data_IF_744849745737
#
_entry.id   IF_744849745737
#
_cell.length_a   1.000
_cell.length_b   1.000
_cell.length_c   1.000
_cell.angle_alpha   90.00
_cell.angle_beta   90.00
_cell.angle_gamma   90.00
#
_symmetry.space_group_name_H-M   'P 1'
#
loop_
_entity.id
_entity.type
_entity.pdbx_description
1 polymer ?
#
# COMPACT_ATOMS: atom_id res chain seq x y z
N UNK A 1 9.47 20.61 16.47
CA UNK A 1 9.40 20.85 14.93
C UNK A 1 9.36 22.18 14.74
N UNK A 2 9.35 22.87 13.74
CA UNK A 2 9.12 24.35 13.29
C UNK A 2 8.43 24.72 12.28
N UNK A 3 7.46 25.27 12.01
CA UNK A 3 6.83 26.11 10.84
C UNK A 3 7.56 27.12 10.20
N UNK A 4 8.06 27.47 8.98
CA UNK A 4 8.33 28.51 7.85
C UNK A 4 6.85 29.34 8.52
N UNK A 5 7.46 30.58 7.94
CA UNK A 5 6.55 31.93 7.93
C UNK A 5 5.04 31.91 6.95
N UNK A 6 4.98 30.37 6.46
CA UNK A 6 3.85 30.38 5.40
C UNK A 6 2.75 28.76 5.92
N UNK A 7 3.78 28.51 7.28
CA UNK A 7 2.74 27.35 7.92
C UNK A 7 3.22 26.29 7.42
N UNK A 8 4.26 26.16 6.52
CA UNK A 8 4.60 24.70 6.16
C UNK A 8 5.31 24.02 7.38
N UNK A 9 5.58 23.21 7.70
CA UNK A 9 6.61 22.01 8.41
C UNK A 9 7.54 22.44 8.08
N UNK A 10 8.49 22.71 8.91
CA UNK A 10 10.31 23.05 8.79
C UNK A 10 11.07 21.70 9.48
N UNK A 11 10.49 20.53 9.35
CA UNK A 11 10.86 18.92 9.67
C UNK A 11 12.41 19.11 9.87
N UNK A 12 13.52 18.03 10.58
CA UNK A 12 14.36 17.77 10.25
C UNK A 12 14.30 16.15 9.87
N UNK A 13 13.55 15.61 9.76
CA UNK A 13 12.65 14.88 8.94
C UNK A 13 11.62 14.73 8.36
N UNK A 14 11.17 14.58 6.87
CA UNK A 14 10.29 15.14 6.20
C UNK A 14 8.82 14.89 6.87
N UNK A 15 9.09 13.97 7.57
CA UNK A 15 7.77 12.87 8.38
C UNK A 15 7.58 13.63 10.26
N UNK A 16 8.15 14.32 10.38
CA UNK A 16 8.07 14.78 11.59
C UNK A 16 7.54 16.33 11.41
N UNK A 17 6.20 16.32 10.32
CA UNK A 17 5.15 17.26 10.86
C UNK A 17 4.08 16.75 11.55
N UNK A 18 3.43 17.95 12.61
CA UNK A 18 2.75 17.51 13.60
C UNK A 18 1.39 16.74 13.09
N UNK A 19 0.96 15.44 13.67
CA UNK A 19 -0.26 15.21 13.71
C UNK A 19 -1.04 15.73 14.44
N UNK A 20 -2.39 16.36 14.10
CA UNK A 20 -2.90 16.94 15.08
C UNK A 20 -3.80 17.26 16.18
N UNK A 21 -3.26 15.11 16.84
CA UNK A 21 -3.61 14.75 18.30
C UNK A 21 -2.34 14.07 18.83
N UNK A 22 -2.44 13.84 19.52
CA UNK A 22 -1.94 12.60 20.41
C UNK A 22 -2.83 11.85 20.79
N UNK A 23 -2.38 10.42 21.03
CA UNK A 23 -3.17 9.23 21.48
C UNK A 23 -2.19 9.02 22.78
N UNK A 24 -3.55 8.16 23.98
CA UNK A 24 -2.65 7.86 25.09
C UNK A 24 -3.05 6.89 26.17
N UNK A 25 -2.30 5.91 26.03
CA UNK A 25 -2.44 4.34 26.70
C UNK A 25 -1.51 4.45 27.70
N UNK A 26 -2.33 3.69 29.05
CA UNK A 26 -1.74 3.83 30.64
C UNK A 26 -1.60 2.85 30.76
N UNK A 27 -2.00 1.83 29.91
CA UNK A 27 -1.60 0.41 30.22
C UNK A 27 -1.36 -0.38 28.99
N UNK A 28 -0.15 -1.35 28.96
CA UNK A 28 0.00 -2.36 27.49
C UNK A 28 1.06 -3.80 28.82
N UNK A 29 0.48 -3.89 29.61
CA UNK A 29 0.74 -5.31 30.09
C UNK A 29 -0.30 -6.52 29.21
N UNK A 30 -1.12 -6.20 29.44
CA UNK A 30 -2.45 -6.68 28.88
C UNK A 30 -2.51 -7.21 27.34
N UNK A 31 -2.63 -6.02 26.31
CA UNK A 31 -2.07 -5.74 25.18
C UNK A 31 -1.24 -5.10 24.36
N UNK A 32 -0.68 -5.21 23.31
CA UNK A 32 0.12 -4.12 23.00
C UNK A 32 0.73 -5.18 21.46
N UNK A 33 1.09 -3.67 20.58
CA UNK A 33 1.72 -4.52 19.47
C UNK A 33 3.28 -4.59 19.46
N UNK A 34 3.76 -5.91 19.00
CA UNK A 34 4.76 -6.37 18.86
C UNK A 34 6.03 -6.72 17.53
N UNK A 35 5.18 -6.20 16.60
CA UNK A 35 5.48 -6.25 15.22
C UNK A 35 4.51 -5.22 14.05
N UNK A 36 5.34 -4.39 13.46
CA UNK A 36 4.39 -4.24 12.27
C UNK A 36 5.16 -4.18 11.19
N UNK A 37 4.90 -5.02 9.99
CA UNK A 37 5.18 -4.94 8.92
C UNK A 37 4.16 -4.18 7.54
N UNK A 38 4.71 -3.29 6.87
CA UNK A 38 4.24 -2.32 5.63
C UNK A 38 5.06 -2.27 4.62
N UNK A 39 5.08 -2.44 3.73
CA UNK A 39 5.80 -1.87 2.57
C UNK A 39 7.45 -1.46 2.96
N UNK A 40 8.01 -1.87 3.29
CA UNK A 40 9.50 -1.92 3.76
C UNK A 40 9.80 -1.87 5.24
N UNK A 41 8.81 -1.31 5.74
CA UNK A 41 8.86 -1.65 7.57
C UNK A 41 8.66 -3.50 8.10
N UNK A 42 9.61 -3.56 8.72
CA UNK A 42 9.36 -4.25 9.40
C UNK A 42 9.81 -3.92 10.92
N UNK A 43 9.27 -3.79 12.28
CA UNK A 43 9.88 -3.50 12.94
C UNK A 43 9.13 -4.45 14.58
N UNK A 44 9.81 -4.87 15.27
CA UNK A 44 9.32 -5.49 16.27
C UNK A 44 9.62 -4.41 17.81
N UNK A 45 8.60 -4.33 18.29
CA UNK A 45 8.40 -3.44 19.39
C UNK A 45 8.45 -4.42 21.16
N UNK A 46 8.54 -3.28 21.75
CA UNK A 46 7.65 -4.00 23.31
C UNK A 46 6.52 -3.27 23.20
N UNK A 47 6.01 -3.19 24.54
CA UNK A 47 5.09 -1.95 24.69
C UNK A 47 5.15 -1.25 25.58
N UNK A 48 4.98 0.41 25.27
CA UNK A 48 5.57 1.36 25.82
C UNK A 48 4.00 2.08 25.87
N UNK A 49 4.10 2.90 27.52
CA UNK A 49 2.97 3.29 28.07
C UNK A 49 2.68 4.94 27.31
N UNK A 50 1.96 5.49 27.15
CA UNK A 50 2.14 7.23 27.12
C UNK A 50 1.40 7.25 25.31
N UNK A 51 1.97 8.25 24.70
CA UNK A 51 1.61 8.83 23.60
C UNK A 51 1.73 7.47 22.24
N UNK A 52 1.72 7.70 21.32
CA UNK A 52 2.06 7.30 20.25
C UNK A 52 4.02 6.58 20.43
N UNK A 53 4.49 5.63 20.05
CA UNK A 53 5.46 5.95 20.57
C UNK A 53 6.11 5.91 18.82
N UNK A 54 7.04 6.65 18.72
CA UNK A 54 7.55 6.97 17.61
C UNK A 54 8.68 6.41 16.97
N UNK A 55 8.63 6.01 15.82
CA UNK A 55 9.31 5.20 15.17
C UNK A 55 9.45 6.13 13.68
N UNK A 56 9.22 6.85 13.62
CA UNK A 56 9.44 7.92 12.35
C UNK A 56 10.62 8.01 11.94
N UNK A 57 11.95 8.04 12.90
CA UNK A 57 13.41 8.22 12.39
C UNK A 57 14.13 6.79 12.04
N UNK A 58 13.26 5.83 11.89
CA UNK A 58 13.17 3.82 11.73
C UNK A 58 13.46 4.31 10.22
N UNK A 59 13.54 3.08 9.12
CA UNK A 59 13.24 2.48 7.77
C UNK A 59 11.76 2.70 7.83
N UNK A 60 11.16 3.61 7.05
CA UNK A 60 10.16 4.45 6.60
C UNK A 60 9.78 3.08 5.19
N UNK A 61 8.32 3.32 5.24
CA UNK A 61 7.97 2.44 4.07
C UNK A 61 7.80 3.44 2.95
N UNK A 62 7.61 2.75 1.63
CA UNK A 62 7.87 3.42 -0.05
C UNK A 62 6.44 3.06 -0.46
N UNK A 63 5.59 3.79 -0.65
CA UNK A 63 4.66 3.23 -1.65
C UNK A 63 4.05 4.35 -3.02
N UNK A 64 3.37 3.68 -4.19
CA UNK A 64 3.18 4.23 -5.43
C UNK A 64 2.06 4.98 -5.16
N UNK A 65 1.27 5.87 -5.52
CA UNK A 65 0.33 6.50 -5.94
C UNK A 65 -0.36 5.21 -6.41
N UNK A 66 -1.71 5.27 -6.36
CA UNK A 66 -2.43 4.10 -6.84
C UNK A 66 -2.03 2.26 -6.82
N UNK A 67 -1.37 2.10 -5.79
CA UNK A 67 -0.81 1.16 -5.34
C UNK A 67 -1.29 0.46 -4.29
N UNK A 68 -1.34 -1.11 -4.09
CA UNK A 68 -2.14 -1.75 -3.21
C UNK A 68 -0.94 -2.34 -2.18
N UNK A 69 -0.80 -2.51 -0.83
CA UNK A 69 0.14 -3.12 -0.59
C UNK A 69 -0.56 -3.91 1.03
N UNK A 70 -0.12 -4.61 1.43
CA UNK A 70 -0.15 -5.14 3.12
C UNK A 70 0.46 -4.64 4.06
N UNK A 71 -0.36 -4.75 5.27
CA UNK A 71 0.09 -4.35 6.38
C UNK A 71 0.10 -6.29 7.04
N UNK A 72 0.74 -5.84 7.98
CA UNK A 72 0.23 -6.85 8.76
C UNK A 72 0.54 -6.31 10.01
N UNK A 73 -0.09 -6.77 10.93
CA UNK A 73 0.06 -6.72 12.45
C UNK A 73 0.66 -7.44 13.67
N UNK A 74 1.24 -7.67 14.89
CA UNK A 74 1.19 -9.07 15.52
C UNK A 74 1.19 -8.05 16.74
N UNK A 75 0.19 -9.50 17.55
CA UNK A 75 -0.17 -8.31 19.08
C UNK A 75 0.49 -9.10 20.16
N UNK A 76 0.81 -8.31 21.25
CA UNK A 76 1.35 -9.21 22.56
C UNK A 76 -0.35 -9.49 22.89
N UNK A 77 -1.34 -10.19 23.14
CA UNK A 77 -2.57 -10.86 23.43
C UNK A 77 -2.61 -12.24 24.12
N UNK A 78 -1.79 -12.58 25.22
CA UNK A 78 -1.86 -13.76 25.93
C UNK A 78 -2.61 -13.99 27.05
N UNK A 79 -4.10 -13.15 27.02
CA UNK A 79 -5.08 -13.30 27.71
C UNK A 79 -6.05 -13.53 26.50
N UNK A 80 -6.01 -13.26 25.67
CA UNK A 80 -7.29 -13.18 24.65
C UNK A 80 -8.49 -12.27 24.62
N UNK A 81 -8.06 -11.14 25.15
CA UNK A 81 -9.09 -10.08 24.85
C UNK A 81 -9.26 -9.77 23.68
N UNK A 82 -10.50 -8.90 23.32
CA UNK A 82 -11.07 -8.53 22.74
C UNK A 82 -10.59 -7.04 21.93
N UNK A 83 -9.73 -7.44 20.69
CA UNK A 83 -8.83 -6.13 20.23
C UNK A 83 -9.32 -6.03 19.27
N UNK A 84 -9.09 -4.20 18.56
CA UNK A 84 -9.61 -3.79 17.58
C UNK A 84 -8.14 -2.97 16.81
N UNK A 85 -7.54 -3.25 15.63
CA UNK A 85 -6.56 -3.19 15.12
C UNK A 85 -7.03 -1.83 13.98
N UNK A 86 -6.17 -1.02 14.21
CA UNK A 86 -6.20 0.71 13.01
C UNK A 86 -5.41 0.84 12.95
N UNK A 87 -5.41 1.47 11.60
CA UNK A 87 -4.41 2.30 10.82
C UNK A 87 -4.74 3.82 9.61
N UNK A 88 -3.76 4.44 10.08
CA UNK A 88 -4.51 5.60 9.52
C UNK A 88 -3.00 6.31 8.74
N UNK A 89 -3.14 6.83 7.47
CA UNK A 89 -2.35 6.94 6.72
C UNK A 89 -2.90 8.87 6.50
N UNK A 90 -2.03 10.05 6.89
CA UNK A 90 -2.57 11.53 6.45
C UNK A 90 -1.98 11.61 5.10
N UNK A 91 -2.86 11.14 4.10
CA UNK A 91 -2.87 11.20 2.68
C UNK A 91 -2.75 12.75 2.17
N UNK A 92 -3.18 13.78 2.70
CA UNK A 92 -3.34 14.90 1.89
C UNK A 92 -2.28 15.78 2.89
N UNK A 93 -1.42 15.47 3.94
CA UNK A 93 -0.82 16.10 4.38
C UNK A 93 -1.09 16.85 5.11
N UNK A 94 -2.41 16.91 5.58
CA UNK A 94 -3.04 18.53 6.34
C UNK A 94 -2.34 18.13 7.73
N UNK A 95 -1.73 17.20 8.17
CA UNK A 95 -1.71 17.18 9.82
C UNK A 95 -3.23 16.53 10.47
N UNK A 96 -3.98 15.89 9.88
CA UNK A 96 -4.90 14.88 10.32
C UNK A 96 -4.88 13.83 9.90
N UNK A 97 -6.01 12.74 10.58
CA UNK A 97 -6.34 11.41 9.93
C UNK A 97 -8.00 10.99 9.90
N UNK A 98 -8.62 12.44 9.84
CA UNK A 98 -9.88 12.63 9.68
C UNK A 98 -10.22 12.46 8.71
N UNK A 99 -9.71 12.35 7.17
CA UNK A 99 -10.71 12.67 5.72
C UNK A 99 -11.00 10.70 5.50
N UNK A 100 -11.77 10.76 4.83
CA UNK A 100 -12.38 9.86 3.95
C UNK A 100 -10.90 9.39 2.96
N UNK A 101 -10.88 7.83 3.55
CA UNK A 101 -9.42 7.13 2.94
C UNK A 101 -8.88 6.83 3.89
N UNK A 102 -8.70 7.66 5.02
CA UNK A 102 -7.27 7.67 5.79
C UNK A 102 -7.06 6.46 6.85
N UNK A 103 -8.50 6.13 7.15
CA UNK A 103 -8.82 4.70 8.24
C UNK A 103 -8.75 3.29 7.36
N UNK A 104 -8.20 2.58 8.49
CA UNK A 104 -8.43 1.25 7.36
C UNK A 104 -8.38 -0.03 8.46
N UNK A 105 -9.44 -0.76 9.02
CA UNK A 105 -9.64 -1.72 9.78
C UNK A 105 -8.66 -2.78 9.53
N UNK A 106 -7.53 -2.93 10.11
CA UNK A 106 -6.86 -4.48 10.21
C UNK A 106 -7.42 -5.48 10.53
N UNK A 107 -7.63 -5.35 12.08
CA UNK A 107 -9.01 -6.34 12.77
C UNK A 107 -10.15 -5.83 13.44
N UNK A 108 -10.67 -6.67 13.23
CA UNK A 108 -12.40 -6.15 14.36
C UNK A 108 -12.94 -7.42 15.29
N UNK A 109 -12.70 -6.82 16.59
CA UNK A 109 -12.87 -8.03 17.62
C UNK A 109 -11.99 -9.20 17.26
N UNK A 110 -10.82 -9.18 16.88
CA UNK A 110 -10.60 -10.10 17.33
C UNK A 110 -9.39 -10.85 18.66
N UNK A 111 -9.05 -11.95 19.40
CA UNK A 111 -8.46 -12.68 19.99
C UNK A 111 -7.60 -12.66 20.34
N UNK A 112 -6.67 -13.35 18.93
CA UNK A 112 -5.40 -13.98 18.67
C UNK A 112 -4.61 -12.83 18.78
N UNK A 113 -3.39 -13.67 18.61
CA UNK A 113 -1.84 -12.55 18.80
C UNK A 113 -2.09 -12.31 17.14
N UNK A 114 -2.20 -12.95 15.66
CA UNK A 114 -2.10 -12.09 14.57
C UNK A 114 -1.21 -13.42 14.21
N UNK A 115 -0.31 -13.19 13.20
CA UNK A 115 -0.31 -11.86 12.45
C UNK A 115 -1.95 -11.21 11.96
N UNK A 116 -2.28 -10.57 11.75
CA UNK A 116 -3.75 -9.91 11.19
C UNK A 116 -3.32 -8.86 10.23
N UNK A 117 -3.92 -9.51 9.08
CA UNK A 117 -3.79 -8.56 7.52
C UNK A 117 -4.71 -7.79 6.76
N UNK A 118 -4.59 -6.74 6.72
CA UNK A 118 -5.29 -6.03 5.68
C UNK A 118 -4.67 -5.90 4.28
N UNK A 119 -5.58 -4.97 3.25
CA UNK A 119 -4.62 -4.28 1.90
C UNK A 119 -4.99 -2.97 2.34
N UNK A 120 -3.89 -2.28 1.74
CA UNK A 120 -4.47 -0.68 1.82
C UNK A 120 -3.96 0.02 0.64
N UNK A 121 -5.36 0.39 0.03
CA UNK A 121 -5.24 0.70 -1.31
C UNK A 121 -4.43 2.54 -1.16
N UNK A 122 -3.62 2.67 -1.89
CA UNK A 122 -2.93 4.54 -1.82
C UNK A 122 -3.65 4.89 -2.95
N UNK A 123 -4.39 6.17 -2.48
CA UNK A 123 -5.17 6.83 -3.15
C UNK A 123 -3.87 7.30 -4.43
N UNK A 124 -4.93 7.27 -5.38
CA UNK A 124 -4.40 8.24 -6.86
C UNK A 124 -4.20 9.85 -6.46
N UNK A 125 -5.04 10.48 -5.76
CA UNK A 125 -4.84 11.94 -4.86
C UNK A 125 -4.06 11.92 -3.73
N UNK A 126 -3.08 10.69 -3.32
CA UNK A 126 -2.43 11.13 -2.21
C UNK A 126 -1.09 11.98 -2.66
N UNK A 127 -0.85 12.64 -1.79
CA UNK A 127 -0.08 13.98 -1.96
C UNK A 127 1.61 13.27 -2.01
N UNK A 128 2.44 13.60 -3.00
CA UNK A 128 3.62 12.91 -3.32
C UNK A 128 4.59 13.60 -1.99
N UNK A 129 5.14 13.06 -1.15
CA UNK A 129 6.31 13.12 0.04
C UNK A 129 6.29 11.98 1.45
N UNK A 130 6.43 12.77 1.95
CA UNK A 130 6.40 11.68 2.97
C UNK A 130 5.18 12.35 4.87
N UNK A 131 5.06 11.17 4.41
CA UNK A 131 3.54 11.53 5.49
C UNK A 131 3.58 10.41 6.43
N UNK A 132 3.14 10.42 7.61
CA UNK A 132 2.49 9.89 8.91
C UNK A 132 1.60 9.25 8.93
N UNK A 133 2.28 7.73 9.16
CA UNK A 133 1.35 6.27 9.70
C UNK A 133 1.33 6.51 11.14
N UNK A 134 -0.26 5.88 11.57
CA UNK A 134 -0.44 5.18 12.84
C UNK A 134 -0.98 4.35 12.71
N UNK A 135 -0.50 3.33 13.36
CA UNK A 135 -0.74 1.92 13.78
C UNK A 135 -1.44 1.77 15.47
N UNK A 136 -2.24 1.47 15.61
CA UNK A 136 -2.99 1.38 17.06
C UNK A 136 -3.48 0.12 17.47
N UNK A 137 -3.53 -0.33 18.07
CA UNK A 137 -4.11 -1.67 18.94
C UNK A 137 -5.19 -0.92 19.96
N UNK A 138 -6.68 -1.25 20.12
CA UNK A 138 -7.66 -0.68 21.03
C UNK A 138 -8.27 -1.95 21.57
N UNK A 139 -8.33 -1.67 22.84
CA UNK A 139 -8.92 -2.84 23.62
C UNK A 139 -10.83 -2.79 23.98
N UNK A 140 -11.09 -3.68 23.61
CA UNK A 140 -12.94 -3.19 23.25
C UNK A 140 -13.83 -2.00 22.59
N UNK A 141 -12.92 -1.29 21.55
CA UNK A 141 -13.68 0.01 20.84
C UNK A 141 -13.53 -0.33 19.28
N UNK A 142 -14.93 0.01 18.86
CA UNK A 142 -14.97 -0.75 17.70
C UNK A 142 -15.33 0.48 17.15
N UNK A 143 -14.97 1.82 17.29
CA UNK A 143 -14.91 3.24 16.89
C UNK A 143 -13.95 3.74 16.49
N UNK A 144 -13.02 3.88 15.33
CA UNK A 144 -11.58 4.24 15.36
C UNK A 144 -11.53 5.57 15.35
N UNK A 145 -10.65 5.82 16.33
CA UNK A 145 -10.06 7.22 16.78
C UNK A 145 -8.71 7.47 17.34
N UNK A 146 -7.93 8.02 15.84
CA UNK A 146 -6.52 8.25 16.24
C UNK A 146 -6.01 8.82 17.72
N UNK A 147 -6.65 9.55 17.95
CA UNK A 147 -6.36 10.36 18.90
C UNK A 147 -7.16 9.55 20.74
N UNK A 148 -7.35 8.57 20.34
CA UNK A 148 -7.80 7.72 21.91
C UNK A 148 -6.75 7.64 22.72
N UNK A 149 -7.50 7.90 23.75
CA UNK A 149 -7.36 8.37 25.37
C UNK A 149 -7.60 7.03 26.19
N UNK A 150 -7.36 6.12 26.41
CA UNK A 150 -7.92 4.61 27.01
C UNK A 150 -6.52 4.25 27.95
N UNK A 151 -7.03 3.12 28.88
CA UNK A 151 -6.13 2.53 29.65
C UNK A 151 -5.54 1.44 28.99
N UNK A 152 -6.26 0.59 27.97
CA UNK A 152 -5.61 -0.46 27.30
C UNK A 152 -5.53 -0.19 26.29
N UNK A 153 -4.16 -0.54 25.50
CA UNK A 153 -3.65 -0.55 23.96
C UNK A 153 -2.48 0.17 23.53
N UNK A 154 -2.39 0.21 22.28
CA UNK A 154 -0.84 1.13 21.99
C UNK A 154 -1.08 1.91 20.53
N UNK A 155 -0.60 2.38 20.54
CA UNK A 155 -0.01 3.20 19.48
C UNK A 155 1.23 3.24 19.09
N UNK A 156 1.92 3.16 17.63
CA UNK A 156 2.59 3.49 17.02
C UNK A 156 3.01 4.26 15.57
N UNK A 157 3.62 5.17 16.04
CA UNK A 157 4.01 6.40 14.63
C UNK A 157 5.15 5.68 13.85
N UNK A 158 4.81 5.67 12.42
CA UNK A 158 5.76 5.87 11.58
C UNK A 158 5.93 6.64 10.09
N UNK A 159 7.14 6.88 9.07
CA UNK A 159 7.07 7.22 8.46
C UNK A 159 6.32 6.32 7.06
N UNK A 160 5.75 7.08 5.97
CA UNK A 160 5.38 6.80 4.90
C UNK A 160 6.12 7.52 3.64
N UNK A 161 6.57 7.09 2.95
CA UNK A 161 6.76 8.04 1.32
C UNK A 161 5.91 7.73 0.08
N UNK A 162 4.97 8.28 -0.33
CA UNK A 162 4.26 8.28 -1.50
C UNK A 162 5.04 8.83 -2.49
N UNK A 163 5.42 7.60 -3.49
CA UNK A 163 5.55 8.48 -4.66
C UNK A 163 4.50 8.21 -6.16
N UNK A 164 4.99 9.49 -6.76
CA UNK A 164 4.41 9.19 -7.86
C UNK A 164 4.05 7.97 -8.89
N UNK A 165 2.44 8.02 -9.04
CA UNK A 165 2.34 6.73 -9.80
C UNK A 165 3.32 6.73 -11.47
N UNK A 166 3.74 5.23 -11.55
CA UNK A 166 4.44 5.12 -13.12
C UNK A 166 3.86 4.78 -13.64
N UNK A 167 3.32 4.76 -14.95
CA UNK A 167 2.78 4.34 -16.29
C UNK A 167 3.70 3.33 -16.37
N UNK A 168 3.64 1.80 -16.76
CA UNK A 168 3.82 1.10 -17.52
C UNK A 168 3.68 1.06 -19.17
N UNK A 169 4.39 2.06 -20.01
CA UNK A 169 3.83 1.82 -21.44
C UNK A 169 3.55 0.09 -22.23
N UNK A 170 2.15 -0.04 -22.60
CA UNK A 170 2.21 -1.16 -23.64
C UNK A 170 0.62 -1.58 -23.97
N UNK A 171 0.79 -2.62 -25.15
CA UNK A 171 -0.64 -2.89 -25.06
C UNK A 171 -1.35 -3.19 -24.30
N UNK A 172 -3.39 -2.71 -23.93
CA UNK A 172 -3.74 -2.62 -22.70
C UNK A 172 -4.94 -4.04 -23.33
N UNK A 173 -5.40 -3.43 -24.57
CA UNK A 173 -6.32 -4.67 -25.12
C UNK A 173 -5.77 -6.15 -25.22
N UNK A 174 -6.48 -6.58 -24.49
CA UNK A 174 -6.62 -8.38 -24.12
C UNK A 174 -6.36 -9.11 -25.61
N UNK A 175 -7.49 -8.36 -26.21
CA UNK A 175 -7.20 -8.88 -27.72
C UNK A 175 -6.54 -9.17 -28.77
N UNK A 176 -5.13 -8.14 -28.81
CA UNK A 176 -4.18 -8.09 -29.03
C UNK A 176 -2.78 -8.90 -29.21
N UNK A 177 -2.50 -8.86 -30.25
CA UNK A 177 -1.35 -10.06 -30.29
C UNK A 177 -0.21 -9.92 -29.38
N UNK A 178 0.25 -8.50 -29.32
CA UNK A 178 1.20 -7.99 -28.35
C UNK A 178 0.44 -7.14 -27.11
N UNK A 179 -0.25 -7.86 -26.29
CA UNK A 179 -0.66 -7.60 -25.31
C UNK A 179 -0.22 -7.57 -23.78
N UNK A 180 0.40 -6.56 -23.33
CA UNK A 180 1.36 -6.75 -22.00
C UNK A 180 0.17 -6.39 -21.03
N UNK A 181 0.26 -7.77 -19.95
CA UNK A 181 -0.13 -7.95 -18.90
C UNK A 181 0.57 -6.82 -17.62
N UNK A 182 1.27 -6.59 -17.84
CA UNK A 182 1.79 -5.24 -17.36
C UNK A 182 1.67 -4.12 -17.11
N UNK A 183 1.12 -3.66 -18.64
CA UNK A 183 0.91 -2.26 -19.01
C UNK A 183 -0.31 -1.74 -18.00
N UNK A 184 0.25 -0.87 -17.89
CA UNK A 184 -0.90 0.50 -16.83
C UNK A 184 -1.43 1.29 -17.56
N UNK A 185 -0.92 1.85 -19.09
CA UNK A 185 -1.68 2.71 -19.94
C UNK A 185 -0.98 2.74 -21.21
N UNK A 186 -1.93 2.74 -22.41
CA UNK A 186 -1.59 2.30 -23.60
C UNK A 186 -1.10 3.22 -24.49
N UNK A 187 0.09 2.36 -25.25
CA UNK A 187 0.79 3.33 -26.02
C UNK A 187 0.93 3.47 -27.41
N UNK A 188 -0.34 2.90 -27.80
CA UNK A 188 -0.95 2.63 -28.85
C UNK A 188 -0.12 1.90 -29.78
N UNK A 189 0.16 0.82 -29.11
CA UNK A 189 1.44 -0.16 -29.86
C UNK A 189 0.62 -1.63 -30.01
N UNK A 190 -0.64 -1.50 -29.85
CA UNK A 190 -1.88 -2.67 -29.87
C UNK A 190 -1.93 -3.20 -31.32
N UNK A 191 -1.44 -4.31 -31.41
CA UNK A 191 -1.27 -4.97 -32.62
C UNK A 191 -2.82 -5.73 -32.70
N UNK A 192 -3.74 -5.43 -33.30
CA UNK A 192 -4.33 -6.24 -33.84
C UNK A 192 -4.29 -7.75 -34.26
N UNK A 193 -5.34 -8.44 -34.21
CA UNK A 193 -4.75 -10.26 -34.22
C UNK A 193 -5.41 -10.22 -35.51
N UNK A 194 -4.90 -10.04 -36.92
CA UNK A 194 -5.35 -10.28 -38.39
C UNK A 194 -4.88 -11.73 -38.61
N UNK A 195 -5.76 -12.53 -38.48
CA UNK A 195 -5.94 -13.99 -39.10
C UNK A 195 -6.62 -14.26 -40.06
N UNK A 196 -6.49 -13.34 -40.70
CA UNK A 196 -7.05 -13.34 -42.35
C UNK A 196 -5.44 -13.40 -42.84
N UNK A 197 -3.91 -12.72 -42.54
CA UNK A 197 -2.90 -12.79 -42.76
C UNK A 197 -2.27 -14.27 -42.66
N UNK A 198 -2.54 -15.27 -42.19
CA UNK A 198 -1.88 -16.47 -41.73
C UNK A 198 -3.46 -17.57 -42.06
N UNK A 199 -4.47 -16.93 -42.67
CA UNK A 199 -5.17 -18.27 -42.99
C UNK A 199 -4.49 -19.38 -44.13
N UNK A 200 -4.98 -20.86 -43.14
CA UNK A 200 -6.18 -20.91 -42.62
C UNK A 200 -6.23 -21.16 -41.14
N UNK A 201 -5.16 -20.88 -40.61
CA UNK A 201 -4.34 -21.35 -39.53
C UNK A 201 -5.63 -20.22 -38.50
N UNK A 202 -5.29 -18.79 -38.71
CA UNK A 202 -4.90 -17.83 -37.11
C UNK A 202 -3.87 -17.54 -36.70
N UNK A 203 -3.45 -16.52 -36.05
CA UNK A 203 -1.77 -16.79 -35.80
C UNK A 203 -1.36 -17.57 -34.52
N UNK A 204 -2.56 -17.16 -33.55
CA UNK A 204 -2.04 -18.31 -32.14
C UNK A 204 -1.95 -19.60 -32.90
N UNK A 205 -2.92 -20.31 -33.78
CA UNK A 205 -2.18 -21.69 -34.27
C UNK A 205 -1.02 -21.93 -35.40
N UNK A 206 -0.51 -20.82 -36.06
CA UNK A 206 0.43 -20.56 -36.65
C UNK A 206 1.50 -20.90 -36.02
N UNK A 207 1.56 -19.88 -35.59
CA UNK A 207 2.56 -19.98 -34.30
C UNK A 207 3.02 -21.02 -33.52
N UNK A 208 2.00 -21.55 -32.59
CA UNK A 208 1.90 -22.87 -32.22
C UNK A 208 2.50 -24.14 -33.11
N UNK A 209 1.83 -23.80 -34.35
CA UNK A 209 2.66 -25.30 -34.98
C UNK A 209 4.13 -24.99 -35.91
N UNK A 210 4.21 -23.97 -36.31
CA UNK A 210 5.60 -23.54 -37.48
C UNK A 210 6.64 -22.40 -36.84
N UNK A 211 6.31 -21.96 -35.25
CA UNK A 211 7.62 -21.24 -34.24
C UNK A 211 7.14 -19.61 -35.16
N UNK A 212 7.50 -18.85 -34.57
CA UNK A 212 7.48 -17.23 -34.34
C UNK A 212 8.59 -16.87 -36.08
N UNK A 213 10.04 -17.63 -36.20
CA UNK A 213 10.51 -17.68 -37.07
C UNK A 213 9.99 -18.47 -37.88
N UNK A 214 9.15 -18.77 -38.51
CA UNK A 214 8.36 -19.27 -39.68
C UNK A 214 8.12 -18.12 -40.68
N UNK A 215 7.93 -18.04 -41.86
CA UNK A 215 8.02 -17.40 -43.11
C UNK A 215 7.15 -17.69 -44.03
N UNK A 216 5.64 -16.67 -43.00
CA UNK A 216 4.60 -17.08 -43.99
C UNK A 216 3.94 -15.97 -45.08
N UNK A 217 3.81 -16.18 -46.21
CA UNK A 217 3.50 -14.92 -47.40
C UNK A 217 4.67 -13.91 -47.28
N UNK A 218 5.91 -14.30 -47.34
CA UNK A 218 7.26 -13.58 -47.36
C UNK A 218 7.32 -12.64 -46.38
N UNK A 219 6.75 -12.76 -45.17
CA UNK A 219 6.89 -12.12 -43.67
C UNK A 219 7.42 -13.43 -42.87
N UNK A 220 8.00 -13.02 -42.27
CA UNK A 220 7.81 -13.74 -40.66
C UNK A 220 6.86 -13.71 -40.04
N UNK A 221 6.53 -15.05 -38.87
CA UNK A 221 5.24 -14.91 -38.56
C UNK A 221 5.61 -14.10 -36.85
N UNK A 222 6.57 -13.50 -36.58
CA UNK A 222 6.72 -12.62 -35.65
C UNK A 222 6.66 -11.35 -35.85
N UNK A 223 6.48 -11.03 -37.59
CA UNK A 223 5.78 -9.92 -37.83
C UNK A 223 4.39 -9.70 -38.68
N UNK A 224 4.01 -10.75 -38.84
CA UNK A 224 2.16 -11.28 -38.94
C UNK A 224 2.07 -11.83 -37.81
N UNK A 225 2.15 -12.50 -36.74
CA UNK A 225 1.89 -12.72 -35.67
C UNK A 225 2.84 -12.45 -34.54
N UNK A 226 2.66 -11.23 -34.07
CA UNK A 226 3.94 -10.59 -32.88
C UNK A 226 3.20 -11.44 -31.65
N UNK A 227 4.42 -12.07 -31.29
CA UNK A 227 4.68 -12.61 -30.07
C UNK A 227 3.16 -12.72 -29.40
N UNK A 228 2.42 -14.42 -29.21
CA UNK A 228 1.72 -14.68 -27.90
C UNK A 228 2.27 -15.10 -26.72
#
# INVERSE_FOLDING_TARGET
PGYDCSGTCIAASACDCDVACNSNFTNVSDEHIINVTFAGINNSSAGITGGPVDYTDSTGAVVMQGSSETISVTLFNPTGYTEYIYVWFDWNHNGDFSDSGEVYVVASAVTTVGPHTASISVPTSATIGTTRMRVMVDYFNATPDPCRNATYGEAEDYCVTVTPFVAVLGCTDVTACNYDVTATEDDGSCIADDDSLVSPFGCAAAVDQFGCDFNWGGLPLSETCPET
#
